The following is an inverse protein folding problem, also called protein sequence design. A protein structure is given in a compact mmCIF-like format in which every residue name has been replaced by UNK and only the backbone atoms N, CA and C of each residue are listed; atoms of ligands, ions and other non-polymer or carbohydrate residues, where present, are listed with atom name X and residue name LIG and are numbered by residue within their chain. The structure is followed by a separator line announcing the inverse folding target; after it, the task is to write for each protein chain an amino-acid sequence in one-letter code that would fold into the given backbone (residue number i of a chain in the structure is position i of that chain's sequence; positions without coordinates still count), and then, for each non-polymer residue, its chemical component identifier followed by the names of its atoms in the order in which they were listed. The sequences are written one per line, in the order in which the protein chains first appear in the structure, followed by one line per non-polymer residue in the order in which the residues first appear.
data_IF_965371600687
#
_entry.id   IF_965371600687
#
_cell.length_a   1.000
_cell.length_b   1.000
_cell.length_c   1.000
_cell.angle_alpha   90.00
_cell.angle_beta   90.00
_cell.angle_gamma   90.00
#
_symmetry.space_group_name_H-M   'P 1'
#
loop_
_entity.id
_entity.type
_entity.pdbx_description
1 polymer ?
#
# COMPACT_ATOMS: atom_id res chain seq x y z
N UNK A 1 8.68 11.88 8.03
CA UNK A 1 6.99 12.20 7.94
C UNK A 1 6.84 12.78 6.52
N UNK A 2 7.85 13.86 6.58
CA UNK A 2 8.28 15.21 4.97
C UNK A 2 8.19 14.24 3.95
N UNK A 3 9.00 13.32 3.80
CA UNK A 3 9.45 12.44 2.51
C UNK A 3 8.42 11.61 2.18
N UNK A 4 7.65 10.87 2.96
CA UNK A 4 6.38 10.36 2.84
C UNK A 4 5.02 11.65 2.55
N UNK A 5 5.25 12.85 2.79
CA UNK A 5 4.41 13.58 2.61
C UNK A 5 4.63 13.68 1.04
N UNK A 6 5.74 14.27 0.59
CA UNK A 6 6.39 14.41 -0.58
C UNK A 6 5.97 13.57 -1.95
N UNK A 7 5.90 11.71 -1.40
CA UNK A 7 5.87 10.93 -2.23
C UNK A 7 4.19 10.97 -2.62
N UNK A 8 3.37 10.86 -1.54
CA UNK A 8 2.27 10.52 -1.63
C UNK A 8 1.15 12.15 -2.48
N UNK A 9 2.00 13.57 -2.78
CA UNK A 9 1.81 14.41 -3.37
C UNK A 9 2.31 14.16 -4.42
N UNK A 10 2.90 13.57 -5.19
CA UNK A 10 2.79 12.95 -6.44
C UNK A 10 1.74 13.35 -7.50
N UNK A 11 1.29 13.76 -8.50
CA UNK A 11 0.31 14.09 -8.72
C UNK A 11 -0.09 12.60 -9.69
N UNK A 12 -1.31 11.84 -9.94
CA UNK A 12 -1.63 10.82 -10.83
C UNK A 12 -1.22 11.22 -11.81
N UNK A 13 -1.45 12.40 -12.84
CA UNK A 13 -0.87 12.30 -14.29
C UNK A 13 1.10 11.87 -14.57
N UNK A 14 1.44 12.03 -13.13
CA UNK A 14 2.69 11.89 -13.32
C UNK A 14 3.01 9.91 -13.25
N UNK A 15 2.09 9.63 -12.33
CA UNK A 15 2.21 7.79 -12.19
C UNK A 15 1.66 7.81 -13.33
N UNK A 16 0.78 8.17 -14.69
CA UNK A 16 0.03 7.59 -15.47
C UNK A 16 1.08 7.85 -16.60
N UNK A 17 1.75 8.97 -17.11
CA UNK A 17 2.80 9.40 -17.70
C UNK A 17 4.27 8.48 -17.62
N UNK A 18 4.17 7.67 -16.43
CA UNK A 18 5.20 6.47 -16.33
C UNK A 18 4.85 5.30 -16.39
N UNK A 19 3.37 4.76 -17.08
CA UNK A 19 3.00 3.57 -17.14
C UNK A 19 2.43 2.80 -15.67
N UNK A 20 2.56 3.20 -14.57
CA UNK A 20 2.60 3.11 -13.29
C UNK A 20 1.15 2.35 -13.40
N UNK A 21 0.76 1.30 -12.09
CA UNK A 21 -0.54 0.88 -12.26
C UNK A 21 -0.77 2.33 -10.61
N UNK A 22 -2.19 2.64 -11.26
CA UNK A 22 -3.26 3.31 -10.69
C UNK A 22 -4.45 2.65 -10.14
N UNK A 23 -4.87 2.93 -9.01
CA UNK A 23 -6.12 2.05 -8.65
C UNK A 23 -6.76 3.09 -8.08
N UNK A 24 -7.65 3.04 -7.92
CA UNK A 24 -9.18 3.76 -6.74
C UNK A 24 -9.52 3.29 -6.14
N UNK A 25 -10.24 3.94 -4.64
CA UNK A 25 -10.37 3.09 -3.55
C UNK A 25 -10.88 2.08 -3.81
N UNK A 26 -11.97 2.33 -5.03
CA UNK A 26 -13.30 1.08 -4.70
C UNK A 26 -12.39 -0.38 -5.11
N UNK A 27 -11.19 0.06 -5.59
CA UNK A 27 -10.51 -1.47 -6.44
C UNK A 27 -9.63 -2.15 -4.95
N UNK A 28 -9.37 -1.58 -4.01
CA UNK A 28 -8.34 -1.84 -3.28
C UNK A 28 -9.41 -2.97 -2.38
N UNK A 29 -10.18 -2.62 -2.08
CA UNK A 29 -10.88 -3.76 -0.84
C UNK A 29 -11.27 -4.98 -1.97
N UNK A 30 -11.71 -5.03 -2.92
CA UNK A 30 -12.09 -6.22 -3.48
C UNK A 30 -10.34 -6.66 -4.20
N UNK A 31 -9.44 -6.26 -4.40
CA UNK A 31 -8.45 -7.12 -4.30
C UNK A 31 -7.60 -7.66 -3.04
N UNK A 32 -7.92 -6.91 -1.84
CA UNK A 32 -7.37 -7.60 -1.08
C UNK A 32 -7.99 -8.62 -0.74
N UNK A 33 -9.67 -8.31 -0.70
CA UNK A 33 -10.36 -10.03 -0.80
C UNK A 33 -10.09 -10.96 -1.55
N UNK A 34 -9.76 -10.90 -2.62
CA UNK A 34 -9.11 -11.99 -3.86
C UNK A 34 -8.10 -12.60 -3.29
N UNK A 35 -7.30 -11.88 -3.04
CA UNK A 35 -5.83 -12.05 -2.23
C UNK A 35 -6.32 -13.19 -0.76
N UNK A 36 -6.73 -12.75 -0.07
CA UNK A 36 -7.03 -13.69 0.99
C UNK A 36 -8.14 -14.97 0.34
N UNK A 37 -9.14 -15.09 -0.49
CA UNK A 37 -9.60 -16.00 -0.86
C UNK A 37 -8.77 -16.98 -1.95
N UNK A 38 -7.74 -16.11 -2.68
CA UNK A 38 -6.24 -17.12 -3.03
C UNK A 38 -5.76 -17.75 -2.07
N UNK A 39 -4.95 -16.88 -1.34
CA UNK A 39 -4.80 -18.01 0.22
C UNK A 39 -4.81 -18.98 0.82
N UNK A 40 -6.43 -18.46 0.64
CA UNK A 40 -7.38 -19.43 1.32
C UNK A 40 -7.31 -21.03 0.81
N UNK A 41 -7.44 -20.69 -0.65
CA UNK A 41 -7.61 -21.88 -1.59
C UNK A 41 -6.29 -22.34 -1.46
N UNK A 42 -5.11 -22.08 -1.80
CA UNK A 42 -4.14 -22.87 -1.86
C UNK A 42 -3.33 -22.88 -0.75
N UNK A 43 -3.04 -22.45 0.44
CA UNK A 43 -2.88 -23.19 1.81
C UNK A 43 -3.43 -22.69 2.85
N UNK A 44 -4.70 -22.52 3.00
CA UNK A 44 -5.33 -21.98 4.15
C UNK A 44 -5.17 -21.17 4.71
N UNK A 45 -6.62 -20.93 5.42
CA UNK A 45 -6.07 -19.86 6.52
C UNK A 45 -6.63 -19.87 7.88
N UNK A 46 -6.32 -20.04 9.08
CA UNK A 46 -7.12 -20.43 10.65
C UNK A 46 -7.91 -19.31 10.56
N UNK A 47 -9.10 -20.21 11.32
CA UNK A 47 -10.28 -19.49 11.14
C UNK A 47 -10.40 -18.11 12.35
N UNK A 48 -9.11 -18.31 13.29
CA UNK A 48 -9.11 -16.79 14.30
C UNK A 48 -8.83 -15.53 13.47
N UNK A 49 -7.25 -16.37 12.36
CA UNK A 49 -7.33 -15.27 11.06
C UNK A 49 -7.89 -14.49 9.74
N UNK A 50 -8.82 -15.71 9.64
CA UNK A 50 -10.05 -15.19 8.84
C UNK A 50 -10.86 -14.34 9.05
N UNK A 51 -10.95 -14.65 10.54
CA UNK A 51 -12.25 -14.05 11.12
C UNK A 51 -11.71 -12.66 11.44
N UNK A 52 -10.64 -12.28 11.53
CA UNK A 52 -10.22 -10.93 12.10
C UNK A 52 -9.86 -10.07 10.48
N UNK A 53 -9.46 -10.74 9.82
CA UNK A 53 -9.53 -10.25 8.35
C UNK A 53 -11.19 -9.85 7.70
N UNK A 54 -11.88 -10.79 7.58
CA UNK A 54 -13.35 -10.31 7.33
C UNK A 54 -13.75 -9.35 8.19
N UNK A 55 -13.35 -9.34 9.55
CA UNK A 55 -13.76 -7.91 10.19
C UNK A 55 -13.35 -6.69 10.02
N UNK A 56 -12.31 -6.87 9.16
CA UNK A 56 -11.27 -5.74 8.66
C UNK A 56 -11.63 -5.22 7.02
N UNK A 57 -11.89 -6.33 6.52
CA UNK A 57 -12.95 -6.08 5.20
C UNK A 57 -14.20 -5.27 5.17
N UNK A 58 -15.20 -5.81 6.46
CA UNK A 58 -16.64 -5.48 6.66
C UNK A 58 -16.64 -3.99 7.24
N UNK A 59 -15.38 -3.32 7.56
CA UNK A 59 -15.37 -2.29 8.31
C UNK A 59 -14.89 -1.03 7.82
N UNK A 60 -15.93 -0.31 6.81
CA UNK A 60 -15.88 1.09 6.28
C UNK A 60 -15.37 2.23 6.93
N UNK A 61 -15.25 2.49 7.74
CA UNK A 61 -14.25 3.27 8.78
C UNK A 61 -12.85 3.41 8.27
N UNK A 62 -12.52 1.82 8.33
CA UNK A 62 -11.19 1.46 8.00
C UNK A 62 -10.54 1.93 6.51
N UNK A 63 -11.63 1.60 5.45
CA UNK A 63 -11.16 1.89 4.51
C UNK A 63 -10.91 3.38 3.88
N UNK A 64 -9.91 4.00 3.08
CA UNK A 64 -9.86 5.28 2.65
C UNK A 64 -10.41 5.78 1.41
N UNK A 65 -11.53 6.54 1.40
CA UNK A 65 -11.95 7.06 0.21
C UNK A 65 -10.86 7.69 -0.57
N UNK A 66 -9.70 7.82 -0.80
CA UNK A 66 -8.59 7.99 -1.19
C UNK A 66 -7.61 7.36 -1.62
N UNK A 67 -6.74 7.31 -3.03
CA UNK A 67 -5.54 6.91 -3.21
C UNK A 67 -4.40 8.12 -3.36
N UNK A 68 -3.25 7.56 -3.33
CA UNK A 68 -2.28 8.22 -3.61
C UNK A 68 -1.19 7.50 -4.25
N UNK A 69 0.15 7.64 -4.57
CA UNK A 69 1.56 7.36 -5.13
C UNK A 69 1.76 7.20 -4.09
N UNK A 70 2.12 5.74 -4.23
CA UNK A 70 3.46 4.74 -2.37
C UNK A 70 4.47 4.34 -3.29
N UNK A 71 5.48 4.01 -2.20
CA UNK A 71 6.35 3.23 -2.48
C UNK A 71 6.62 1.82 -2.30
N UNK A 72 5.38 1.29 -2.33
CA UNK A 72 4.68 -0.04 -1.89
C UNK A 72 5.50 -0.69 -0.71
N UNK A 73 6.74 -1.10 -0.93
CA UNK A 73 7.75 -1.96 0.25
C UNK A 73 8.70 -0.48 0.84
N UNK A 74 7.99 0.09 1.56
CA UNK A 74 8.58 1.33 2.32
C UNK A 74 9.17 0.26 3.98
N UNK A 75 10.18 0.32 4.33
CA UNK A 75 10.74 -0.22 5.39
C UNK A 75 11.96 0.18 5.76
N UNK A 76 12.51 0.03 7.25
CA UNK A 76 13.83 0.54 7.51
C UNK A 76 15.14 0.09 6.87
N UNK A 77 15.22 -1.00 5.66
CA UNK A 77 16.07 -1.49 5.11
C UNK A 77 16.52 -1.01 3.68
N UNK A 78 14.86 -0.47 3.67
CA UNK A 78 14.59 0.70 2.00
C UNK A 78 14.77 2.33 2.80
N UNK A 79 15.21 2.85 3.43
CA UNK A 79 15.50 4.10 4.10
C UNK A 79 16.95 4.13 4.15
N UNK A 80 17.26 5.32 2.99
CA UNK A 80 18.57 5.86 3.51
C UNK A 80 18.89 6.76 4.70
N UNK A 81 19.51 7.05 5.69
CA UNK A 81 19.74 8.11 6.52
C UNK A 81 20.90 8.53 6.67
N UNK A 82 21.24 9.94 6.59
CA UNK A 82 22.81 10.26 7.29
C UNK A 82 22.60 10.37 8.46
N UNK A 83 23.94 10.67 8.93
CA UNK A 83 24.08 10.61 10.40
C UNK A 83 23.21 12.05 11.01
N UNK A 84 22.31 12.52 10.52
CA UNK A 84 21.83 14.16 10.82
C UNK A 84 20.36 13.81 10.90
N UNK A 85 20.11 12.21 10.55
CA UNK A 85 18.81 12.06 10.11
C UNK A 85 17.83 12.18 8.94
N UNK A 86 18.71 12.88 8.14
CA UNK A 86 18.14 13.04 6.20
C UNK A 86 17.71 11.83 6.27
N UNK A 87 16.51 11.56 5.31
CA UNK A 87 15.75 10.43 4.69
C UNK A 87 15.86 10.75 3.09
N UNK A 88 17.35 9.82 2.96
CA UNK A 88 16.71 10.25 1.01
C UNK A 88 15.93 8.87 0.96
N UNK A 89 15.14 9.09 0.01
CA UNK A 89 15.14 8.07 -1.25
C UNK A 89 15.47 7.75 -2.34
N UNK A 90 16.72 7.49 -2.02
CA UNK A 90 17.60 6.51 -3.82
C UNK A 90 16.67 5.89 -4.44
N UNK A 91 16.04 6.54 -5.57
CA UNK A 91 15.52 6.24 -6.71
C UNK A 91 16.85 5.48 -7.75
N UNK A 92 17.09 4.35 -8.04
CA UNK A 92 18.37 4.30 -9.16
C UNK A 92 17.46 4.06 -10.09
N UNK A 93 18.14 4.90 -10.96
CA UNK A 93 17.64 4.71 -12.63
C UNK A 93 18.75 4.05 -13.25
#
# INVERSE_FOLDING_TARGET
AKTLFEIHSIPEKEVRENDLKIMKPSDLRPEIANNLQLVKSEIGISEQLETRYRKWLDNDVLWADFTQFIHGDLYAGHVLASKYGACLLYTSD
#
